data_IF_339072478791
#
_entry.id   IF_339072478791
#
_cell.length_a   1.000
_cell.length_b   1.000
_cell.length_c   1.000
_cell.angle_alpha   90.00
_cell.angle_beta   90.00
_cell.angle_gamma   90.00
#
_symmetry.space_group_name_H-M   'P 1'
#
loop_
_entity.id
_entity.type
_entity.pdbx_description
1 polymer ?
#
# COMPACT_ATOMS: atom_id res chain seq x y z
N UNK A 1 -11.65 5.13 10.23
CA UNK A 1 -11.82 4.01 10.02
C UNK A 1 -10.11 3.27 9.90
N UNK A 2 -9.93 3.98 8.38
CA UNK A 2 -8.33 3.49 7.62
C UNK A 2 -7.44 3.96 9.05
N UNK A 3 -7.41 5.31 9.80
CA UNK A 3 -7.07 5.88 10.77
C UNK A 3 -6.89 4.71 12.24
N UNK A 4 -7.74 4.60 12.31
CA UNK A 4 -8.12 3.55 13.74
C UNK A 4 -7.22 2.16 13.46
N UNK A 5 -7.38 1.48 12.27
CA UNK A 5 -6.68 0.85 11.84
C UNK A 5 -4.94 0.63 11.66
N UNK A 6 -4.75 1.69 11.08
CA UNK A 6 -3.27 1.76 10.48
C UNK A 6 -2.38 2.27 11.95
N UNK A 7 -3.46 3.44 12.92
CA UNK A 7 -2.39 4.08 13.55
C UNK A 7 -1.91 3.21 14.84
N UNK A 8 -1.79 1.81 14.88
CA UNK A 8 -1.20 1.39 15.63
C UNK A 8 0.50 1.17 15.37
N UNK A 9 0.44 1.20 13.86
CA UNK A 9 1.89 0.53 12.91
C UNK A 9 2.66 1.46 13.33
N UNK A 10 2.63 3.19 13.52
CA UNK A 10 3.66 3.94 13.70
C UNK A 10 4.16 4.50 12.33
N UNK A 11 3.24 4.63 11.69
CA UNK A 11 3.13 5.17 10.26
C UNK A 11 4.15 6.46 9.77
N UNK A 12 5.21 6.41 9.23
CA UNK A 12 5.93 7.37 9.09
C UNK A 12 6.28 8.69 8.09
N UNK A 13 5.69 7.59 6.48
CA UNK A 13 5.67 8.36 5.15
C UNK A 13 4.40 7.54 4.81
N UNK A 14 3.86 8.22 3.81
CA UNK A 14 3.07 7.82 3.18
C UNK A 14 2.87 8.68 1.64
N UNK A 15 2.58 7.59 0.81
CA UNK A 15 3.07 7.16 -1.08
C UNK A 15 1.65 6.48 -1.39
N UNK A 16 1.11 7.39 -2.63
CA UNK A 16 0.13 7.27 -3.03
C UNK A 16 0.41 7.21 -4.52
N UNK A 17 -0.51 6.62 -5.57
CA UNK A 17 -0.71 7.06 -7.05
C UNK A 17 -1.77 7.94 -7.17
N UNK A 18 -1.56 8.78 -8.12
CA UNK A 18 -1.36 9.48 -8.52
C UNK A 18 -3.33 10.23 -8.96
N UNK A 19 -4.23 8.63 -8.88
CA UNK A 19 -5.06 8.99 -8.91
C UNK A 19 -6.21 8.92 -7.87
N UNK A 20 -7.06 10.00 -7.79
CA UNK A 20 -7.52 10.54 -7.12
C UNK A 20 -8.63 10.13 -5.61
N UNK A 21 -8.98 8.30 -6.62
CA UNK A 21 -9.51 7.35 -5.05
C UNK A 21 -8.47 6.87 -4.02
N UNK A 22 -7.10 6.85 -4.78
CA UNK A 22 -5.94 6.10 -4.06
C UNK A 22 -5.93 7.79 -2.69
N UNK A 23 -5.54 8.43 -3.71
CA UNK A 23 -4.99 9.82 -2.83
C UNK A 23 -6.06 10.31 -1.81
N UNK A 24 -7.58 9.98 -1.91
CA UNK A 24 -8.74 9.93 -0.75
C UNK A 24 -8.85 8.95 0.15
N UNK A 25 -8.51 8.02 -0.55
CA UNK A 25 -8.50 6.49 0.66
C UNK A 25 -7.17 7.12 2.45
N UNK A 26 -6.34 7.98 1.56
CA UNK A 26 -5.31 7.95 2.72
C UNK A 26 -5.42 9.29 3.14
N UNK A 27 -6.17 10.74 2.61
CA UNK A 27 -6.03 11.65 3.37
C UNK A 27 -6.27 11.99 4.83
N UNK A 28 -7.46 11.17 5.01
CA UNK A 28 -7.43 11.07 6.38
C UNK A 28 -6.51 10.83 7.30
N UNK A 29 -6.04 9.85 6.96
CA UNK A 29 -4.91 9.28 7.55
C UNK A 29 -3.85 10.23 7.49
N UNK A 30 -3.30 10.75 6.76
CA UNK A 30 -2.57 12.33 6.32
C UNK A 30 -2.28 13.08 7.37
N UNK A 31 -4.15 13.89 7.53
CA UNK A 31 -4.34 14.97 7.95
C UNK A 31 -4.23 14.52 10.00
N UNK A 32 -4.55 13.56 9.99
CA UNK A 32 -4.58 12.77 11.65
C UNK A 32 -2.79 12.73 11.99
N UNK A 33 -2.05 12.56 10.76
CA UNK A 33 -0.73 12.10 11.48
C UNK A 33 0.15 13.44 10.79
N UNK A 34 -0.23 14.08 11.16
CA UNK A 34 -0.03 15.39 9.85
C UNK A 34 1.52 14.95 9.11
N UNK A 35 1.34 13.88 7.97
CA UNK A 35 2.06 13.89 7.43
C UNK A 35 1.59 14.13 5.83
N UNK A 36 2.65 14.61 4.56
CA UNK A 36 2.19 14.96 3.63
C UNK A 36 2.19 13.77 2.92
N UNK A 37 1.30 13.27 2.02
CA UNK A 37 1.16 12.60 1.14
C UNK A 37 2.56 13.09 -0.28
N UNK A 38 3.03 11.63 -0.28
CA UNK A 38 3.91 11.84 -1.32
C UNK A 38 3.07 11.32 -2.61
N UNK A 39 3.18 11.60 -4.05
CA UNK A 39 2.43 11.30 -4.93
C UNK A 39 3.34 10.69 -6.07
N UNK A 40 2.91 9.75 -6.02
CA UNK A 40 4.21 8.48 -7.30
C UNK A 40 3.41 8.07 -8.50
N UNK A 41 3.58 8.77 -9.71
CA UNK A 41 3.07 8.09 -10.53
C UNK A 41 3.48 6.76 -11.11
N UNK A 42 4.63 5.97 -10.56
CA UNK A 42 4.88 4.86 -10.96
C UNK A 42 4.34 4.11 -10.31
N UNK A 43 2.90 4.27 -9.58
CA UNK A 43 2.29 3.52 -8.68
C UNK A 43 1.00 3.87 -9.49
N UNK A 44 0.97 3.96 -10.70
CA UNK A 44 -0.35 4.46 -11.29
C UNK A 44 -0.31 3.02 -12.26
N UNK A 45 -1.89 3.11 -12.57
CA UNK A 45 -2.14 1.93 -14.17
C UNK A 45 -1.11 2.13 -14.90
N UNK A 46 -1.31 3.34 -15.54
CA UNK A 46 -0.67 3.93 -17.05
C UNK A 46 0.73 3.63 -16.97
N UNK A 47 1.34 3.48 -16.03
CA UNK A 47 3.03 3.60 -15.71
C UNK A 47 3.11 1.39 -15.56
N UNK A 48 2.15 0.90 -14.84
CA UNK A 48 2.21 -0.22 -14.67
C UNK A 48 1.95 -0.68 -16.27
N UNK A 49 1.32 -0.38 -17.25
CA UNK A 49 1.14 -0.94 -18.62
C UNK A 49 1.79 -0.64 -19.19
N UNK A 50 3.01 0.42 -18.88
CA UNK A 50 4.05 0.70 -19.69
C UNK A 50 5.18 0.00 -19.39
N UNK A 51 5.53 -0.40 -18.02
CA UNK A 51 6.39 -1.41 -17.71
C UNK A 51 6.38 -1.74 -15.93
N UNK A 52 5.94 -2.78 -16.19
CA UNK A 52 5.35 -3.53 -14.68
C UNK A 52 6.28 -3.23 -13.76
N UNK A 53 7.41 -3.10 -13.96
CA UNK A 53 8.66 -3.46 -12.88
C UNK A 53 8.77 -1.84 -11.75
N UNK A 54 8.27 -0.58 -12.86
CA UNK A 54 8.33 0.12 -12.26
C UNK A 54 7.47 0.16 -10.72
N UNK A 55 6.38 0.25 -10.47
CA UNK A 55 6.47 -0.17 -9.29
C UNK A 55 6.71 -0.83 -8.46
N UNK A 56 6.86 -1.88 -8.49
CA UNK A 56 8.18 -2.80 -7.70
C UNK A 56 9.29 -2.10 -7.39
N UNK A 57 10.29 -1.37 -8.18
CA UNK A 57 11.21 -1.09 -8.01
C UNK A 57 10.77 0.15 -6.99
N UNK A 58 9.99 1.06 -7.25
CA UNK A 58 9.66 2.02 -6.40
C UNK A 58 9.38 1.43 -4.82
N UNK A 59 8.37 0.46 -4.43
CA UNK A 59 7.94 -0.35 -2.88
C UNK A 59 9.47 -0.68 -2.45
N UNK A 60 9.98 -1.32 -3.27
CA UNK A 60 11.44 -2.02 -2.78
C UNK A 60 12.37 -0.87 -2.61
N UNK A 61 12.85 0.54 -3.37
CA UNK A 61 13.08 1.38 -3.17
C UNK A 61 12.96 2.29 -1.49
N UNK A 62 11.46 2.10 -1.06
CA UNK A 62 10.57 2.63 0.05
C UNK A 62 11.59 1.87 1.06
N UNK A 63 11.17 0.45 0.92
CA UNK A 63 11.67 -0.30 1.84
C UNK A 63 12.96 -0.49 2.78
N UNK A 64 13.75 0.52 2.08
CA UNK A 64 15.00 0.85 2.35
C UNK A 64 15.03 1.99 3.33
N UNK A 65 14.09 2.72 3.34
CA UNK A 65 13.82 3.85 4.40
C UNK A 65 13.32 3.68 6.01
N UNK A 66 14.21 3.70 6.77
CA UNK A 66 13.91 3.86 8.05
C UNK A 66 12.19 4.23 8.41
N UNK A 67 11.93 2.96 9.01
CA UNK A 67 10.42 3.34 9.42
C UNK A 67 9.42 2.77 8.77
N UNK A 68 8.01 3.17 9.20
CA UNK A 68 7.23 2.13 8.46
C UNK A 68 6.40 3.15 7.34
N UNK A 69 6.15 2.76 6.20
CA UNK A 69 5.68 3.44 4.93
C UNK A 69 4.38 2.80 4.80
N UNK A 70 3.53 3.74 4.40
CA UNK A 70 2.08 3.44 3.92
C UNK A 70 1.93 3.26 2.36
N UNK A 71 1.73 2.36 1.34
CA UNK A 71 1.61 2.99 -0.02
C UNK A 71 0.26 2.50 -0.69
N UNK A 72 -0.45 3.55 -0.83
CA UNK A 72 -1.45 3.15 -1.65
C UNK A 72 -1.99 2.95 -2.93
N UNK A 73 -2.34 2.01 -3.89
CA UNK A 73 -2.30 1.99 -5.20
C UNK A 73 -3.08 1.23 -5.72
N UNK A 74 -3.24 0.46 -6.60
CA UNK A 74 -4.49 0.03 -7.62
C UNK A 74 -4.18 -1.80 -7.56
N UNK A 75 -5.51 -2.49 -7.51
CA UNK A 75 -5.76 -3.25 -8.20
C UNK A 75 -5.15 -3.36 -9.56
N UNK A 76 -4.87 -4.74 -10.31
CA UNK A 76 -3.97 -6.11 -9.79
C UNK A 76 -2.43 -5.23 -9.20
N UNK A 77 -1.95 -4.35 -8.86
CA UNK A 77 -0.57 -4.18 -9.04
C UNK A 77 -0.57 -4.10 -7.69
N UNK A 78 -0.42 -4.20 -6.50
CA UNK A 78 -0.87 -4.25 -5.43
C UNK A 78 -0.28 -5.84 -5.05
N UNK A 79 -1.32 -6.70 -5.27
CA UNK A 79 -1.32 -8.32 -5.24
C UNK A 79 0.10 -8.83 -6.07
N UNK A 80 0.32 -7.97 -7.19
CA UNK A 80 1.43 -8.42 -8.03
C UNK A 80 3.08 -7.95 -7.65
N UNK A 81 2.66 -7.35 -6.80
CA UNK A 81 3.99 -6.67 -5.81
C UNK A 81 4.22 -7.52 -4.80
N UNK A 82 3.06 -8.05 -4.24
CA UNK A 82 3.48 -8.78 -3.25
C UNK A 82 3.90 -10.34 -3.15
N UNK A 83 3.35 -10.54 -4.65
CA UNK A 83 4.00 -11.87 -4.93
C UNK A 83 5.25 -11.73 -4.98
N UNK A 84 5.96 -10.99 -6.15
CA UNK A 84 7.19 -10.69 -6.02
C UNK A 84 8.47 -10.50 -4.73
N UNK A 85 7.53 -9.76 -3.92
CA UNK A 85 7.84 -9.66 -2.64
C UNK A 85 8.53 -10.68 -2.10
N UNK A 86 7.16 -11.23 -1.85
CA UNK A 86 6.91 -12.27 -0.45
C UNK A 86 7.21 -13.80 -1.19
N UNK A 87 7.37 -14.17 -2.22
CA UNK A 87 7.18 -15.75 -3.17
C UNK A 87 6.09 -16.17 -2.64
N UNK A 88 4.93 -15.40 -2.43
CA UNK A 88 3.86 -16.35 -2.38
C UNK A 88 2.96 -15.62 -3.51
N UNK A 89 1.93 -16.44 -4.09
CA UNK A 89 0.88 -16.06 -5.11
C UNK A 89 -0.06 -15.49 -3.80
N UNK A 90 -0.43 -14.21 -4.92
CA UNK A 90 -1.45 -13.31 -4.35
C UNK A 90 -2.50 -13.05 -5.37
N UNK A 91 -3.43 -13.21 -5.55
CA UNK A 91 -4.73 -12.23 -6.52
C UNK A 91 -5.69 -11.17 -5.86
N UNK A 92 -5.63 -10.48 -7.61
CA UNK A 92 -6.15 -9.54 -7.63
C UNK A 92 -7.81 -9.76 -6.37
N UNK A 93 -8.28 -10.95 -6.49
CA UNK A 93 -9.34 -11.19 -5.68
C UNK A 93 -9.07 -10.93 -4.21
N UNK A 94 -8.00 -11.13 -3.67
CA UNK A 94 -7.71 -11.27 -2.18
C UNK A 94 -7.83 -9.47 -1.60
N UNK A 95 -8.04 -8.73 -2.39
CA UNK A 95 -8.24 -7.23 -2.24
C UNK A 95 -9.77 -6.52 -2.29
N UNK A 96 -10.07 -5.97 -1.18
CA UNK A 96 -11.28 -5.46 -1.41
C UNK A 96 -10.60 -3.77 -1.03
N UNK A 97 -11.32 -2.66 -1.90
CA UNK A 97 -11.44 -1.47 -1.57
C UNK A 97 -10.47 -1.32 0.29
N UNK A 98 -10.34 -0.40 0.80
CA UNK A 98 -9.37 -0.25 1.85
C UNK A 98 -9.15 -1.08 3.04
N UNK A 99 -8.97 -2.70 2.25
CA UNK A 99 -7.97 -3.55 2.56
C UNK A 99 -6.54 -3.31 2.73
N UNK A 100 -5.65 -4.01 3.66
CA UNK A 100 -4.20 -3.69 3.82
C UNK A 100 -3.63 -5.08 3.67
N UNK A 101 -2.48 -4.63 3.21
CA UNK A 101 -1.51 -5.83 3.78
C UNK A 101 -0.45 -5.30 4.01
N UNK A 102 -0.22 -5.81 5.77
CA UNK A 102 0.97 -5.26 6.51
C UNK A 102 2.52 -6.44 6.09
N UNK A 103 3.55 -5.42 5.11
CA UNK A 103 4.38 -6.73 5.06
C UNK A 103 5.62 -6.45 6.04
N UNK A 104 5.77 -7.56 6.69
CA UNK A 104 7.19 -7.75 7.78
C UNK A 104 8.39 -7.54 7.09
N UNK A 105 9.22 -6.40 7.09
CA UNK A 105 10.60 -6.66 6.07
C UNK A 105 11.63 -6.36 6.94
N UNK A 106 12.97 -6.37 6.57
CA UNK A 106 14.36 -6.09 6.72
C UNK A 106 15.01 -5.83 5.37
N UNK A 107 15.15 -4.85 5.14
CA UNK A 107 15.88 -4.26 4.19
C UNK A 107 14.52 -4.26 2.94
N UNK A 108 15.36 -5.30 1.68
CA UNK A 108 14.19 -5.38 0.74
C UNK A 108 13.64 -7.48 1.19
N UNK A 109 13.84 -7.83 2.19
CA UNK A 109 13.85 -9.34 2.54
C UNK A 109 12.42 -9.06 3.24
N UNK A 110 11.40 -9.53 2.47
CA UNK A 110 10.05 -9.91 3.84
C UNK A 110 10.49 -10.85 4.40
N UNK A 111 9.38 -10.52 5.93
CA UNK A 111 9.69 -11.90 6.67
C UNK A 111 8.35 -12.80 7.00
N UNK A 112 6.92 -11.59 6.79
CA UNK A 112 5.91 -12.32 6.89
C UNK A 112 4.95 -10.72 6.54
N UNK A 113 3.68 -11.55 5.70
CA UNK A 113 2.78 -10.66 5.32
C UNK A 113 1.90 -10.95 6.48
N UNK A 114 0.64 -9.76 6.81
CA UNK A 114 -0.30 -9.93 7.36
C UNK A 114 -1.53 -9.61 6.79
N UNK A 115 -2.52 -9.39 6.31
CA UNK A 115 -3.75 -9.44 5.88
C UNK A 115 -4.88 -8.70 7.19
N UNK A 116 -4.84 -7.22 6.56
CA UNK A 116 -6.42 -6.67 7.49
C UNK A 116 -7.42 -6.42 6.35
N UNK A 117 -8.38 -6.85 7.23
CA UNK A 117 -9.66 -6.78 6.13
C UNK A 117 -10.40 -5.63 6.72
N UNK A 118 -10.60 -4.87 6.15
CA UNK A 118 -11.69 -3.43 6.15
C UNK A 118 -12.84 -3.60 6.88
N UNK A 119 -13.43 -3.56 7.86
CA UNK A 119 -14.61 -3.63 8.51
C UNK A 119 -15.83 -3.17 7.65
N UNK A 120 -16.31 -3.86 7.04
CA UNK A 120 -17.57 -3.65 6.24
C UNK A 120 -18.81 -3.59 7.42
N UNK A 121 -19.54 -2.69 7.01
CA UNK A 121 -20.75 -2.39 7.65
C UNK A 121 -21.73 -2.82 7.14
N UNK A 122 -22.67 -3.72 8.35
CA UNK A 122 -23.70 -4.76 7.73
C UNK A 122 -24.51 -3.47 7.59
N UNK A 123 -25.63 -3.07 6.91
CA UNK A 123 -26.59 -2.27 7.23
C UNK A 123 -27.82 -3.50 7.65
N UNK A 124 -28.61 -3.73 8.94
CA UNK A 124 -29.51 -4.17 9.22
C UNK A 124 -30.81 -4.06 8.76
#
# INVERSE_FOLDING_TARGET
RLVSQLEPFGIEGIFSSDASRCYSTVEPLSEYLTLKVTVAAELNEESYEHDSKLALNYVRHLMRYPGNQLVAGHNPIIPEILTKLARVEYSADDLDPADSWVVHHRGDKVHSVEFIRHPKVKLA
#
